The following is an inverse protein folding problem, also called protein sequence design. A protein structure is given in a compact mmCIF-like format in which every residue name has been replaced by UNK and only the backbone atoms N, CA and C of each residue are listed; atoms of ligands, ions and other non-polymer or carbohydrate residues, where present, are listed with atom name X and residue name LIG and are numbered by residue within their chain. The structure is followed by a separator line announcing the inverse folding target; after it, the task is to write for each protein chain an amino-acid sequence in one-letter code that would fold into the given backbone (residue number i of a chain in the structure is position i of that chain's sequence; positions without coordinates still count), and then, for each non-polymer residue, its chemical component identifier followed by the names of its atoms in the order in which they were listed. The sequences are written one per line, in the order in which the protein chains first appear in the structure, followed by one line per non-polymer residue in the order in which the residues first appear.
data_IF_473808113639
#
_entry.id   IF_473808113639
#
_cell.length_a   1.000
_cell.length_b   1.000
_cell.length_c   1.000
_cell.angle_alpha   90.00
_cell.angle_beta   90.00
_cell.angle_gamma   90.00
#
_symmetry.space_group_name_H-M   'P 1'
#
loop_
_entity.id
_entity.type
_entity.pdbx_description
1 polymer ?
#
# COMPACT_ATOMS: atom_id res chain seq x y z
N UNK A 1 -0.12 -1.53 -26.24
CA UNK A 1 -1.10 -0.90 -26.03
C UNK A 1 -0.68 0.14 -24.57
N UNK A 2 -0.83 1.93 -24.67
CA UNK A 2 -0.31 2.43 -23.72
C UNK A 2 -0.66 1.49 -22.35
N UNK A 3 -0.60 1.87 -21.08
CA UNK A 3 -1.39 0.72 -19.97
C UNK A 3 -0.88 0.01 -19.78
N UNK A 4 -0.43 -1.04 -20.46
CA UNK A 4 0.29 -2.44 -20.21
C UNK A 4 1.52 -2.98 -19.97
N UNK A 5 2.02 -3.83 -19.11
CA UNK A 5 3.26 -4.26 -19.26
C UNK A 5 2.68 -5.47 -19.81
N UNK A 6 4.14 -5.41 -21.25
CA UNK A 6 4.38 -7.54 -21.08
C UNK A 6 5.64 -8.09 -20.56
N UNK A 7 5.06 -9.02 -19.80
CA UNK A 7 5.87 -9.68 -19.01
C UNK A 7 5.84 -11.17 -19.60
N UNK A 8 7.02 -11.24 -19.78
CA UNK A 8 7.53 -12.49 -20.73
C UNK A 8 8.20 -13.59 -19.69
N UNK A 9 7.44 -14.38 -19.02
CA UNK A 9 7.95 -15.19 -18.12
C UNK A 9 7.37 -16.72 -18.14
N UNK A 10 7.82 -17.83 -17.55
CA UNK A 10 6.85 -18.95 -17.23
C UNK A 10 5.96 -18.57 -16.08
N UNK A 11 4.98 -18.06 -15.62
CA UNK A 11 4.31 -18.14 -14.63
C UNK A 11 3.91 -19.30 -14.41
N UNK A 12 3.19 -19.85 -13.40
CA UNK A 12 2.43 -20.75 -12.71
C UNK A 12 1.14 -21.81 -13.54
N UNK A 13 0.55 -20.98 -14.58
CA UNK A 13 -0.02 -21.65 -15.41
C UNK A 13 0.20 -22.10 -16.80
N UNK A 14 1.56 -22.05 -16.88
CA UNK A 14 2.35 -22.35 -18.47
C UNK A 14 2.25 -21.77 -19.63
N UNK A 15 3.36 -20.88 -19.90
CA UNK A 15 3.35 -20.76 -21.33
C UNK A 15 2.87 -19.40 -21.91
N UNK A 16 3.25 -18.35 -22.12
CA UNK A 16 2.71 -17.36 -23.07
C UNK A 16 3.29 -15.97 -22.89
N UNK A 17 3.57 -15.26 -23.77
CA UNK A 17 3.59 -13.74 -23.07
C UNK A 17 2.57 -13.24 -22.58
N UNK A 18 2.05 -12.91 -21.76
CA UNK A 18 1.03 -12.11 -21.16
C UNK A 18 0.98 -10.24 -20.90
N UNK A 19 0.06 -9.98 -20.88
CA UNK A 19 -0.16 -8.59 -21.17
C UNK A 19 -1.04 -8.01 -20.11
N UNK A 20 -0.30 -7.53 -18.98
CA UNK A 20 -1.06 -7.32 -17.74
C UNK A 20 -1.19 -5.86 -17.73
N UNK A 21 -2.81 -5.37 -17.27
CA UNK A 21 -2.91 -4.09 -17.32
C UNK A 21 -2.33 -3.20 -15.59
N UNK A 22 -1.80 -2.59 -16.27
CA UNK A 22 -1.48 -1.48 -15.33
C UNK A 22 -2.33 -1.06 -14.21
N UNK A 23 -1.81 -0.96 -12.81
CA UNK A 23 -2.89 -0.75 -12.07
C UNK A 23 -2.89 1.07 -12.03
N UNK A 24 -2.07 1.71 -12.17
CA UNK A 24 -2.46 2.96 -12.79
C UNK A 24 -0.15 3.43 -13.54
N UNK A 25 -0.94 4.37 -14.00
CA UNK A 25 0.79 4.97 -14.56
C UNK A 25 1.26 6.03 -13.49
N UNK A 26 2.71 6.22 -13.80
CA UNK A 26 3.90 7.25 -13.64
C UNK A 26 2.74 8.34 -13.77
N UNK A 27 2.84 9.50 -12.81
CA UNK A 27 2.09 10.55 -13.38
C UNK A 27 0.66 10.64 -13.15
N UNK A 28 -0.28 9.35 -12.93
CA UNK A 28 -1.16 9.33 -12.34
C UNK A 28 -1.39 9.98 -10.97
N UNK A 29 -2.60 10.70 -10.81
CA UNK A 29 -2.99 10.96 -9.41
C UNK A 29 -4.27 10.14 -8.86
N UNK A 30 -3.54 9.55 -7.55
CA UNK A 30 -4.55 8.64 -6.97
C UNK A 30 -5.09 9.23 -5.75
N UNK A 31 -6.44 9.37 -4.95
CA UNK A 31 -6.39 9.26 -3.74
C UNK A 31 -7.46 8.23 -2.79
N UNK A 32 -6.66 8.87 -1.44
CA UNK A 32 -7.45 7.22 -0.50
C UNK A 32 -8.91 7.81 -0.26
N UNK A 33 -9.31 5.95 0.19
CA UNK A 33 -11.13 6.18 0.74
C UNK A 33 -10.92 5.27 1.59
N UNK A 34 -12.02 6.23 2.50
CA UNK A 34 -12.07 6.14 3.92
C UNK A 34 -13.80 5.91 4.15
N UNK A 35 -14.24 5.03 5.40
CA UNK A 35 -15.01 5.34 5.37
C UNK A 35 -15.48 6.50 6.23
N UNK A 36 -16.87 7.10 5.53
CA UNK A 36 -16.88 8.53 5.30
C UNK A 36 -18.24 8.34 6.13
N UNK A 37 -18.78 9.88 6.43
CA UNK A 37 -20.66 9.95 6.44
C UNK A 37 -20.29 11.79 6.05
N UNK A 38 -21.52 12.31 5.41
CA UNK A 38 -22.00 13.62 5.18
C UNK A 38 -22.39 14.26 6.38
N UNK A 39 -22.29 15.01 6.81
CA UNK A 39 -22.79 16.07 8.19
C UNK A 39 -23.18 17.48 7.39
N UNK A 40 -24.01 18.28 8.36
CA UNK A 40 -24.19 19.72 7.74
C UNK A 40 -23.11 20.47 7.43
N UNK A 41 -21.65 20.34 8.17
CA UNK A 41 -20.90 20.91 8.47
C UNK A 41 -19.65 20.46 7.30
N UNK A 42 -19.43 19.10 7.06
CA UNK A 42 -18.62 18.77 5.84
C UNK A 42 -18.66 17.06 6.16
N UNK A 43 -17.38 16.48 5.84
CA UNK A 43 -17.39 15.11 5.78
C UNK A 43 -16.56 14.78 6.96
N UNK A 44 -17.03 13.40 7.52
CA UNK A 44 -16.39 12.90 8.87
C UNK A 44 -15.51 11.36 8.38
N UNK A 45 -14.84 11.22 8.90
CA UNK A 45 -14.15 9.83 8.55
C UNK A 45 -14.10 8.95 10.24
N UNK A 46 -14.39 7.39 9.66
CA UNK A 46 -14.44 6.45 10.79
C UNK A 46 -13.23 6.51 11.80
N UNK A 47 -12.12 6.79 11.84
CA UNK A 47 -10.78 6.57 12.29
C UNK A 47 -10.64 8.26 13.24
N UNK A 48 -10.90 9.22 12.83
CA UNK A 48 -11.30 10.42 13.67
C UNK A 48 -12.56 10.49 14.49
N UNK A 49 -13.37 9.33 14.54
CA UNK A 49 -14.49 9.45 15.07
C UNK A 49 -14.72 9.07 17.19
N UNK A 50 -14.57 10.65 16.92
CA UNK A 50 -14.63 10.52 18.84
C UNK A 50 -15.84 10.46 19.40
N UNK A 51 -16.18 9.34 20.32
CA UNK A 51 -17.48 8.76 20.57
C UNK A 51 -18.73 9.78 21.70
N UNK A 52 -17.83 10.64 21.89
CA UNK A 52 -18.52 11.87 22.49
C UNK A 52 -19.23 13.56 21.66
N UNK A 53 -19.01 13.64 20.69
CA UNK A 53 -19.56 14.38 19.64
C UNK A 53 -20.69 14.04 18.94
N UNK A 54 -21.84 14.71 19.53
CA UNK A 54 -23.59 15.01 18.82
C UNK A 54 -23.74 13.72 18.40
N UNK A 55 -25.19 13.89 18.97
CA UNK A 55 -26.37 13.01 18.49
C UNK A 55 -26.09 13.41 16.99
N UNK A 56 -25.36 12.53 16.03
CA UNK A 56 -25.47 12.48 14.56
C UNK A 56 -26.25 11.51 14.20
N UNK A 57 -27.68 11.47 13.80
CA UNK A 57 -27.84 10.20 13.33
C UNK A 57 -27.56 9.37 12.10
N UNK A 58 -26.62 10.14 11.74
CA UNK A 58 -25.89 9.63 10.08
C UNK A 58 -25.36 8.69 10.11
N UNK A 59 -25.88 7.96 9.08
CA UNK A 59 -24.70 6.26 9.15
C UNK A 59 -23.84 6.48 7.93
N UNK A 60 -22.82 6.07 8.80
CA UNK A 60 -21.41 5.32 8.19
C UNK A 60 -21.68 5.05 6.88
N UNK A 61 -21.05 5.35 6.05
CA UNK A 61 -21.21 4.94 4.08
C UNK A 61 -19.48 4.24 4.22
N UNK A 62 -19.71 2.98 3.63
CA UNK A 62 -18.47 2.27 3.40
C UNK A 62 -17.94 3.23 1.98
N UNK A 63 -16.21 3.43 2.25
CA UNK A 63 -15.65 3.87 1.09
C UNK A 63 -15.76 3.34 -0.03
N UNK A 64 -16.00 2.89 -0.49
CA UNK A 64 -16.39 2.32 -1.53
C UNK A 64 -17.17 3.44 -2.73
N UNK A 65 -17.99 3.87 -1.98
CA UNK A 65 -19.27 5.10 -2.23
C UNK A 65 -18.70 6.60 -1.72
N UNK A 66 -17.59 6.57 -1.67
CA UNK A 66 -16.87 7.90 -1.31
C UNK A 66 -16.73 8.77 -2.20
N UNK A 67 -17.45 10.12 -1.99
CA UNK A 67 -16.73 10.95 -3.43
C UNK A 67 -15.40 11.71 -3.05
N UNK A 68 -15.49 11.87 -4.55
CA UNK A 68 -13.73 12.33 -4.86
C UNK A 68 -13.49 13.51 -3.82
N UNK A 69 -14.12 14.57 -3.78
CA UNK A 69 -14.53 15.82 -3.21
C UNK A 69 -14.30 15.85 -1.74
N UNK A 70 -14.32 14.61 -1.19
CA UNK A 70 -14.07 13.87 0.08
C UNK A 70 -12.86 13.47 0.64
N UNK A 71 -11.90 13.36 -0.28
CA UNK A 71 -10.70 12.92 -0.44
C UNK A 71 -10.00 14.02 0.23
N UNK A 72 -9.18 13.08 1.36
CA UNK A 72 -8.27 14.07 2.68
C UNK A 72 -6.68 13.94 2.13
N UNK A 73 -6.64 12.69 1.44
CA UNK A 73 -5.15 12.34 0.76
C UNK A 73 -5.32 12.16 -0.16
N UNK A 74 -3.92 12.95 -1.44
CA UNK A 74 -3.83 12.65 -2.69
C UNK A 74 -2.59 12.33 -2.89
N UNK A 75 -2.09 11.04 -3.78
CA UNK A 75 -1.03 10.58 -4.03
C UNK A 75 -0.77 10.62 -5.46
N UNK A 76 0.40 11.59 -5.63
CA UNK A 76 0.90 11.48 -7.03
C UNK A 76 1.69 10.31 -7.37
N UNK A 77 1.62 9.21 -8.38
CA UNK A 77 2.46 7.96 -8.44
C UNK A 77 3.63 8.30 -9.34
N UNK A 78 4.89 7.99 -8.50
CA UNK A 78 5.99 8.05 -9.45
C UNK A 78 7.03 7.61 -9.97
N UNK A 79 6.16 6.10 -9.70
CA UNK A 79 6.62 4.77 -10.48
C UNK A 79 6.14 3.61 -10.32
N UNK A 80 5.79 3.07 -11.19
CA UNK A 80 4.68 1.37 -11.06
C UNK A 80 5.68 0.25 -11.52
N UNK A 81 6.27 -0.94 -11.11
CA UNK A 81 7.14 -1.95 -11.19
C UNK A 81 6.42 -2.92 -11.10
N UNK A 82 7.11 -4.28 -11.37
CA UNK A 82 6.86 -5.58 -11.05
C UNK A 82 8.21 -6.46 -10.28
N UNK A 83 7.88 -7.01 -9.08
CA UNK A 83 8.89 -7.25 -7.98
C UNK A 83 8.41 -8.83 -7.81
N UNK A 84 8.97 -9.52 -7.54
CA UNK A 84 8.26 -11.05 -6.79
C UNK A 84 8.60 -10.27 -5.51
N UNK A 85 7.39 -10.84 -4.75
CA UNK A 85 6.84 -10.72 -2.91
C UNK A 85 8.15 -11.06 -2.11
N UNK A 86 9.00 -11.71 -2.24
CA UNK A 86 9.62 -12.63 -1.38
C UNK A 86 11.08 -11.48 -1.91
N UNK A 87 11.42 -10.63 -2.67
CA UNK A 87 12.53 -9.61 -3.08
C UNK A 87 12.23 -8.55 -2.29
N UNK A 88 11.45 -8.01 -1.70
CA UNK A 88 11.34 -6.70 -0.66
C UNK A 88 11.76 -7.02 0.12
N UNK A 89 12.86 -6.20 0.96
CA UNK A 89 13.71 -5.49 2.46
C UNK A 89 12.89 -5.02 3.56
N UNK A 90 13.17 -5.28 4.61
CA UNK A 90 13.03 -5.00 6.04
C UNK A 90 12.47 -3.49 5.69
N UNK A 91 13.26 -2.80 5.00
CA UNK A 91 13.15 -1.36 5.09
C UNK A 91 11.85 -0.94 4.19
N UNK A 92 11.39 -1.89 3.14
CA UNK A 92 10.21 -1.77 2.35
C UNK A 92 8.97 -1.86 3.21
N UNK A 93 9.12 -3.20 3.99
CA UNK A 93 7.83 -3.18 4.82
C UNK A 93 7.84 -2.18 5.79
N UNK A 94 8.82 -1.58 6.41
CA UNK A 94 8.44 0.00 7.32
C UNK A 94 8.11 1.21 6.17
N UNK A 95 8.56 1.14 5.07
CA UNK A 95 7.92 1.92 4.24
C UNK A 95 5.90 1.68 3.55
N UNK A 96 5.88 0.83 3.71
CA UNK A 96 4.57 0.23 3.67
C UNK A 96 3.95 0.61 4.98
N UNK A 97 4.14 0.81 6.13
CA UNK A 97 3.44 1.30 7.43
C UNK A 97 3.57 0.14 8.25
N UNK A 98 3.65 -1.07 7.94
CA UNK A 98 3.53 -2.22 8.67
C UNK A 98 3.92 -2.04 9.96
N UNK A 99 4.84 -1.11 11.00
CA UNK A 99 5.60 -1.01 11.83
C UNK A 99 5.50 0.32 12.07
N UNK A 100 4.74 0.68 13.13
CA UNK A 100 5.12 2.50 13.60
C UNK A 100 6.00 2.42 14.45
N UNK A 101 6.61 1.43 15.59
CA UNK A 101 7.40 1.50 16.61
C UNK A 101 9.08 1.55 15.79
N UNK A 102 9.14 1.09 14.54
CA UNK A 102 10.45 1.65 13.85
C UNK A 102 11.08 2.58 13.34
N UNK A 103 9.47 3.62 13.08
CA UNK A 103 10.34 4.85 12.65
C UNK A 103 11.15 5.34 12.41
N UNK A 104 11.79 5.58 13.42
CA UNK A 104 13.16 5.66 14.06
C UNK A 104 14.42 5.35 13.21
N UNK A 105 13.96 4.02 12.85
CA UNK A 105 14.69 3.10 12.41
C UNK A 105 15.02 3.65 10.62
N UNK A 106 13.84 4.46 10.09
CA UNK A 106 13.86 4.57 8.74
C UNK A 106 15.07 6.17 8.73
N UNK A 107 14.93 6.87 9.61
CA UNK A 107 15.99 7.92 9.88
C UNK A 107 16.85 7.55 9.55
N UNK A 108 17.89 6.36 10.20
CA UNK A 108 19.12 5.81 10.47
C UNK A 108 19.34 5.22 9.00
N UNK A 109 18.50 5.05 8.04
CA UNK A 109 18.14 4.23 6.96
C UNK A 109 19.36 5.10 5.70
N UNK A 110 19.15 6.33 6.08
CA UNK A 110 19.28 7.10 4.72
C UNK A 110 20.51 7.44 4.75
N UNK A 111 21.03 7.63 5.93
CA UNK A 111 22.43 7.62 6.48
C UNK A 111 23.49 6.55 5.98
N UNK A 112 22.98 5.40 6.26
CA UNK A 112 23.89 4.31 6.27
C UNK A 112 23.68 2.98 4.91
N UNK A 113 22.87 3.40 4.35
CA UNK A 113 22.66 2.76 2.49
C UNK A 113 21.98 1.20 3.19
N UNK A 114 22.05 0.93 4.32
CA UNK A 114 22.16 -0.83 5.20
C UNK A 114 20.81 -1.33 4.76
N UNK A 115 20.38 -2.03 4.26
CA UNK A 115 19.19 -3.32 4.19
C UNK A 115 18.39 -3.53 5.26
N UNK A 116 19.42 -3.05 6.89
CA UNK A 116 18.86 -3.22 8.09
C UNK A 116 18.70 -2.25 8.55
N UNK A 117 17.27 -2.32 9.31
CA UNK A 117 17.03 -1.31 9.88
C UNK A 117 17.58 -0.55 10.96
N UNK A 118 18.71 -1.59 11.76
CA UNK A 118 19.39 -1.08 12.96
C UNK A 118 20.95 -0.77 12.62
N UNK A 119 21.41 -0.64 11.41
CA UNK A 119 22.84 -0.78 11.12
C UNK A 119 24.01 -1.51 11.36
N UNK A 120 23.52 -2.63 12.17
CA UNK A 120 24.85 -3.06 12.54
C UNK A 120 24.30 -4.95 12.62
N UNK A 121 25.23 -5.89 11.91
CA UNK A 121 24.91 -7.60 11.54
C UNK A 121 24.13 -7.87 12.65
N UNK A 122 24.89 -7.59 14.04
CA UNK A 122 24.04 -8.09 15.19
C UNK A 122 22.46 -8.17 15.70
N UNK A 123 22.35 -7.34 14.97
CA UNK A 123 20.46 -6.47 14.98
C UNK A 123 20.11 -6.95 13.95
N UNK A 124 20.74 -7.52 13.22
CA UNK A 124 19.47 -8.34 11.99
C UNK A 124 18.48 -9.34 12.51
N UNK A 125 18.54 -10.14 13.64
CA UNK A 125 17.61 -10.76 14.09
C UNK A 125 15.96 -9.99 13.86
N UNK A 126 16.08 -8.47 14.47
CA UNK A 126 14.90 -7.89 14.50
C UNK A 126 14.43 -7.59 12.94
N UNK A 127 15.40 -7.70 11.99
CA UNK A 127 14.79 -7.71 10.45
C UNK A 127 13.71 -8.98 10.50
N UNK A 128 14.03 -10.26 11.04
CA UNK A 128 13.23 -11.27 10.42
C UNK A 128 11.86 -11.49 11.20
N UNK A 129 12.18 -10.59 11.98
CA UNK A 129 10.35 -10.55 13.23
C UNK A 129 9.83 -9.45 12.23
N UNK A 130 9.98 -8.34 11.73
CA UNK A 130 9.38 -7.37 10.90
C UNK A 130 9.04 -8.06 9.30
N UNK A 131 9.84 -8.92 9.37
CA UNK A 131 9.56 -9.75 7.93
C UNK A 131 7.99 -10.75 8.21
N UNK A 132 8.44 -11.49 9.53
CA UNK A 132 7.52 -12.70 9.90
C UNK A 132 6.24 -11.73 9.73
N UNK A 133 5.96 -10.69 10.33
CA UNK A 133 4.66 -10.03 10.63
C UNK A 133 4.73 -9.61 9.64
N UNK A 134 5.18 -9.27 8.56
CA UNK A 134 4.62 -8.79 7.22
C UNK A 134 4.17 -9.51 6.70
N UNK A 135 4.68 -11.25 6.62
CA UNK A 135 3.99 -12.41 6.17
C UNK A 135 2.77 -12.61 6.78
N UNK A 136 2.45 -12.65 8.09
CA UNK A 136 1.09 -12.59 8.60
C UNK A 136 0.37 -11.47 8.01
N UNK A 137 0.69 -10.59 8.04
CA UNK A 137 -0.36 -9.12 7.55
C UNK A 137 -0.51 -9.38 5.95
N UNK A 138 0.74 -9.53 4.89
CA UNK A 138 0.11 -10.51 3.91
C UNK A 138 -0.80 -11.27 3.50
N UNK A 139 -0.75 -12.40 4.22
CA UNK A 139 -1.41 -13.44 4.10
C UNK A 139 -2.83 -13.17 4.87
N UNK A 140 -3.09 -12.07 5.51
CA UNK A 140 -4.25 -11.84 5.75
C UNK A 140 -5.10 -11.35 5.11
N UNK A 141 -4.60 -10.88 4.23
CA UNK A 141 -5.59 -9.90 3.09
C UNK A 141 -5.60 -10.73 1.72
N UNK A 142 -5.30 -11.87 1.57
CA UNK A 142 -5.65 -13.07 0.76
C UNK A 142 -6.61 -13.93 1.05
N UNK A 143 -7.63 -14.11 0.67
CA UNK A 143 -8.38 -15.04 0.62
C UNK A 143 -7.97 -16.44 0.82
N UNK A 144 -8.44 -17.58 2.30
CA UNK A 144 -7.79 -18.64 1.67
C UNK A 144 -8.13 -19.58 1.09
N UNK A 145 -8.92 -19.53 0.04
CA UNK A 145 -8.91 -20.34 -1.21
C UNK A 145 -7.82 -20.33 -2.28
N UNK A 146 -7.08 -18.63 -2.06
CA UNK A 146 -5.88 -18.56 -2.93
C UNK A 146 -4.68 -18.11 -2.60
N UNK A 147 -4.63 -19.09 -1.08
CA UNK A 147 -3.26 -18.59 -0.32
C UNK A 147 -2.11 -19.44 -1.15
N UNK A 148 -2.25 -21.09 -1.52
CA UNK A 148 -1.49 -21.78 -2.52
C UNK A 148 -0.80 -20.67 -3.70
N UNK A 149 -1.48 -19.97 -3.83
CA UNK A 149 -1.23 -19.18 -5.77
C UNK A 149 -0.46 -17.67 -5.12
N UNK A 150 -1.45 -16.68 -4.08
CA UNK A 150 -0.35 -15.53 -4.07
C UNK A 150 -0.32 -15.36 -2.25
N UNK A 151 -0.18 -15.95 -1.60
CA UNK A 151 0.59 -16.22 -0.23
C UNK A 151 1.96 -15.71 -0.36
N UNK A 152 2.53 -15.83 0.86
CA UNK A 152 3.80 -15.55 1.54
C UNK A 152 4.86 -16.65 0.34
N UNK A 153 4.27 -18.06 0.62
CA UNK A 153 5.09 -18.77 0.16
C UNK A 153 4.88 -19.31 -1.16
N UNK A 154 3.97 -18.79 -1.61
CA UNK A 154 3.76 -18.57 -3.33
C UNK A 154 4.56 -17.79 -3.85
N UNK A 155 5.09 -16.77 -3.02
CA UNK A 155 5.99 -15.86 -3.71
C UNK A 155 5.66 -15.36 -5.07
N UNK A 156 4.36 -14.61 -5.20
CA UNK A 156 4.10 -14.06 -6.23
C UNK A 156 4.71 -13.10 -7.16
N UNK A 157 4.42 -12.53 -8.14
CA UNK A 157 4.96 -11.27 -8.80
C UNK A 157 3.85 -10.14 -8.30
N UNK A 158 4.43 -9.27 -7.64
CA UNK A 158 3.00 -8.11 -7.25
C UNK A 158 2.98 -7.01 -8.10
N UNK A 159 2.60 -5.46 -8.17
CA UNK A 159 2.59 -4.26 -8.29
C UNK A 159 3.30 -3.65 -7.16
N UNK A 160 5.11 -3.21 -7.44
CA UNK A 160 5.56 -1.95 -6.46
C UNK A 160 4.95 -0.52 -7.05
N UNK A 161 4.14 0.09 -6.51
CA UNK A 161 3.62 1.57 -6.49
C UNK A 161 4.20 2.26 -5.92
N UNK A 162 5.28 3.25 -6.47
CA UNK A 162 6.02 4.64 -5.73
C UNK A 162 4.97 5.71 -5.75
N UNK A 163 4.84 6.39 -4.90
CA UNK A 163 4.22 7.70 -4.79
C UNK A 163 4.39 8.88 -3.84
N UNK A 164 4.06 9.70 -4.02
CA UNK A 164 4.19 11.43 -3.14
C UNK A 164 2.71 12.27 -2.87
N UNK A 165 2.80 12.39 -1.73
CA UNK A 165 1.60 13.28 -1.22
C UNK A 165 1.63 14.32 -1.86
N UNK A 166 0.72 14.74 -2.82
CA UNK A 166 0.20 16.12 -3.39
C UNK A 166 -0.70 16.57 -2.68
N UNK A 167 -1.11 17.92 -3.10
CA UNK A 167 -2.40 18.60 -2.73
C UNK A 167 -3.06 17.84 -3.88
N UNK A 168 -4.89 18.16 -3.50
CA UNK A 168 -5.86 18.11 -3.99
C UNK A 168 -5.65 18.83 -5.53
N UNK A 169 -5.59 18.04 -6.82
CA UNK A 169 -5.72 18.79 -8.10
C UNK A 169 -6.76 19.91 -8.49
N UNK A 170 -6.80 20.77 -9.12
CA UNK A 170 -7.37 21.65 -9.60
C UNK A 170 -8.39 21.10 -10.19
N UNK A 171 -9.22 21.34 -10.20
CA UNK A 171 -10.59 21.05 -11.24
C UNK A 171 -10.34 21.94 -12.64
N UNK A 172 -9.88 21.60 -13.57
CA UNK A 172 -10.12 22.56 -14.50
C UNK A 172 -10.80 22.16 -14.68
N UNK A 173 -11.76 23.31 -15.07
CA UNK A 173 -13.18 24.11 -15.73
C UNK A 173 -13.40 23.78 -17.20
#
# INVERSE_FOLDING_TARGET
PKGYISCRGTFADGYGEKFFKLPCEPGDILYVRETWKKAPNGYYYYEDWQRNDIADVTKWKPSIHMPKEAARIWLNVTDVRVEWLQEMKPVDVIKEGAYPDCWDCLNTYGESGSQCCYGTEEQCSQCDEVMMEWEKLWNSTIKKSDIDRYGWDANPWVWVIEFERCKKPKEEN
#
